data_IF_422042833145
#
_entry.id   IF_422042833145
#
_cell.length_a   1.000
_cell.length_b   1.000
_cell.length_c   1.000
_cell.angle_alpha   90.00
_cell.angle_beta   90.00
_cell.angle_gamma   90.00
#
_symmetry.space_group_name_H-M   'P 1'
#
loop_
_entity.id
_entity.type
_entity.pdbx_description
1 polymer ?
#
# COMPACT_ATOMS: atom_id res chain seq x y z
N UNK A 1 9.38 22.17 15.78
CA UNK A 1 8.84 21.09 15.28
C UNK A 1 7.22 21.60 15.24
N UNK A 2 6.61 21.29 13.85
CA UNK A 2 5.12 21.94 13.78
C UNK A 2 4.37 20.73 14.03
N UNK A 3 3.86 20.52 15.06
CA UNK A 3 2.65 19.94 15.52
C UNK A 3 1.42 19.53 14.37
N UNK A 4 1.10 18.42 14.45
CA UNK A 4 0.31 18.55 13.00
C UNK A 4 -0.97 19.14 13.12
N UNK A 5 -1.46 19.88 12.06
CA UNK A 5 -2.63 20.68 12.57
C UNK A 5 -4.18 20.12 12.91
N UNK A 6 -4.75 18.99 14.23
CA UNK A 6 -5.63 18.62 14.17
C UNK A 6 -6.94 18.95 13.81
N UNK A 7 -7.31 20.14 13.51
CA UNK A 7 -8.09 20.58 12.20
C UNK A 7 -7.88 20.10 10.80
N UNK A 8 -6.97 20.01 10.18
CA UNK A 8 -6.77 19.21 9.10
C UNK A 8 -6.30 17.71 8.97
N UNK A 9 -7.34 16.64 8.85
CA UNK A 9 -7.21 15.55 9.10
C UNK A 9 -6.05 14.53 8.25
N UNK A 10 -6.16 14.98 7.25
CA UNK A 10 -5.39 14.27 5.82
C UNK A 10 -4.25 15.59 5.74
N UNK A 11 -3.06 14.99 5.22
CA UNK A 11 -2.10 15.88 4.60
C UNK A 11 -2.14 15.44 3.35
N UNK A 12 -1.38 16.65 2.78
CA UNK A 12 -1.24 16.50 1.40
C UNK A 12 -1.21 15.41 0.42
N UNK A 13 -0.59 14.55 0.75
CA UNK A 13 -0.61 13.04 0.04
C UNK A 13 -1.68 12.59 0.47
N UNK A 14 -1.97 12.17 1.31
CA UNK A 14 -3.49 11.57 1.59
C UNK A 14 -4.86 12.19 1.54
N UNK A 15 -4.65 14.02 1.22
CA UNK A 15 -5.82 14.63 0.09
C UNK A 15 -6.18 13.65 -1.47
N UNK A 16 -4.38 13.16 -2.02
CA UNK A 16 -4.11 12.98 -3.20
C UNK A 16 -4.65 11.48 -3.29
N UNK A 17 -4.77 10.76 -2.15
CA UNK A 17 -5.77 9.69 -2.07
C UNK A 17 -7.12 9.18 -1.98
N UNK A 18 -7.53 10.29 -1.04
CA UNK A 18 -9.22 10.67 -0.91
C UNK A 18 -9.47 11.16 -2.16
N UNK A 19 -8.71 12.12 -3.31
CA UNK A 19 -9.47 12.55 -4.55
C UNK A 19 -9.46 11.41 -5.37
N UNK A 20 -9.20 10.04 -5.25
CA UNK A 20 -8.49 9.12 -6.12
C UNK A 20 -9.82 7.98 -5.67
N UNK A 21 -10.77 8.05 -4.48
CA UNK A 21 -10.85 7.20 -3.90
C UNK A 21 -11.96 6.37 -5.12
N UNK A 22 -13.08 7.97 -5.17
CA UNK A 22 -13.98 6.53 -6.45
C UNK A 22 -13.50 6.33 -8.06
N UNK A 23 -12.02 6.86 -8.14
CA UNK A 23 -11.82 5.98 -9.45
C UNK A 23 -11.28 4.73 -9.22
N UNK A 24 -10.51 4.41 -8.06
CA UNK A 24 -10.21 2.92 -7.48
C UNK A 24 -11.39 2.40 -6.93
N UNK A 25 -12.00 2.81 -6.50
CA UNK A 25 -13.46 2.28 -6.14
C UNK A 25 -13.88 1.49 -7.98
N UNK A 26 -14.01 2.42 -8.72
CA UNK A 26 -14.79 1.93 -9.75
C UNK A 26 -13.83 1.09 -10.84
N UNK A 27 -12.45 0.77 -10.49
CA UNK A 27 -11.71 0.05 -10.91
C UNK A 27 -11.26 -1.50 -9.82
N UNK A 28 -12.37 -1.79 -9.10
CA UNK A 28 -12.21 -2.77 -7.97
C UNK A 28 -11.68 -2.58 -6.88
N UNK A 29 -11.25 -1.53 -6.25
CA UNK A 29 -10.11 -1.34 -4.93
C UNK A 29 -10.60 -0.38 -3.96
N UNK A 30 -10.87 -0.73 -2.79
CA UNK A 30 -11.23 0.52 -1.84
C UNK A 30 -10.19 0.63 -1.32
N UNK A 31 -10.08 2.07 -0.83
CA UNK A 31 -9.33 2.66 0.43
C UNK A 31 -10.13 2.36 1.82
N UNK A 32 -9.32 2.21 2.69
CA UNK A 32 -10.13 3.05 4.40
C UNK A 32 -10.73 3.57 4.37
N UNK A 33 -11.89 3.59 5.33
CA UNK A 33 -12.99 4.92 5.06
C UNK A 33 -12.73 6.29 5.61
N UNK A 34 -11.25 6.09 6.06
CA UNK A 34 -10.18 7.63 6.11
C UNK A 34 -10.51 8.44 4.93
N UNK A 35 -10.28 8.07 3.48
CA UNK A 35 -10.15 7.94 2.27
C UNK A 35 -11.70 8.46 1.97
N UNK A 36 -12.69 8.15 2.04
CA UNK A 36 -14.25 8.46 2.04
C UNK A 36 -14.10 10.43 1.46
N UNK A 37 -14.79 10.74 1.08
CA UNK A 37 -15.23 12.92 0.77
C UNK A 37 -16.08 12.85 2.47
N UNK A 38 -17.03 12.02 2.90
CA UNK A 38 -17.88 12.14 3.50
C UNK A 38 -17.30 11.90 5.48
N UNK A 39 -15.77 11.15 5.44
CA UNK A 39 -15.63 10.74 6.77
C UNK A 39 -14.93 12.19 7.71
N UNK A 40 -15.65 11.43 8.93
CA UNK A 40 -14.92 11.91 10.25
C UNK A 40 -14.23 11.72 11.14
N UNK A 41 -13.04 12.56 11.49
CA UNK A 41 -12.43 11.58 12.51
C UNK A 41 -13.42 11.31 13.62
N UNK A 42 -12.86 10.03 14.02
CA UNK A 42 -13.93 9.59 15.42
C UNK A 42 -13.55 10.46 16.70
N UNK A 43 -11.82 10.73 17.05
CA UNK A 43 -11.59 11.61 18.42
C UNK A 43 -11.74 13.02 18.23
N UNK A 44 -12.98 13.78 17.03
CA UNK A 44 -13.16 14.94 16.91
C UNK A 44 -14.75 15.22 18.70
N UNK A 45 -13.82 16.21 19.32
CA UNK A 45 -15.39 16.16 20.64
C UNK A 45 -14.72 15.51 21.23
N UNK A 46 -14.22 14.00 21.50
CA UNK A 46 -14.02 12.83 22.37
C UNK A 46 -12.97 13.40 23.24
N UNK A 47 -12.19 14.38 23.12
CA UNK A 47 -10.74 14.54 23.94
C UNK A 47 -9.70 13.72 23.98
N UNK A 48 -9.57 12.73 23.28
CA UNK A 48 -8.85 11.73 22.72
C UNK A 48 -7.88 12.12 21.96
N UNK A 49 -6.46 11.77 22.47
CA UNK A 49 -5.78 11.91 21.59
C UNK A 49 -5.54 11.36 20.29
N UNK A 50 -5.38 11.72 18.93
CA UNK A 50 -5.54 10.94 17.93
C UNK A 50 -4.85 9.67 17.54
N UNK A 51 -3.46 10.01 17.95
CA UNK A 51 -2.35 9.14 17.81
C UNK A 51 -3.41 7.62 18.40
N UNK A 52 -3.71 7.79 19.54
CA UNK A 52 -4.19 6.58 20.66
C UNK A 52 -5.24 6.05 19.57
N UNK A 53 -5.57 6.34 18.43
CA UNK A 53 -7.41 5.73 17.78
C UNK A 53 -6.87 5.24 16.49
N UNK A 54 -7.30 4.27 16.09
CA UNK A 54 -7.29 3.27 14.73
C UNK A 54 -7.46 4.06 13.67
N UNK A 55 -8.23 5.31 13.48
CA UNK A 55 -8.76 5.83 12.46
C UNK A 55 -7.32 6.86 11.62
N UNK A 56 -6.87 7.03 12.88
CA UNK A 56 -5.28 7.94 12.97
C UNK A 56 -4.38 6.55 12.53
N UNK A 57 -3.95 6.55 11.49
CA UNK A 57 -2.76 5.57 10.97
C UNK A 57 -2.20 6.48 9.95
N UNK A 58 -1.45 6.89 10.94
CA UNK A 58 -0.09 7.99 9.83
C UNK A 58 0.81 7.00 9.20
N UNK A 59 0.65 7.45 7.82
CA UNK A 59 1.93 6.66 6.86
C UNK A 59 2.90 7.38 6.26
N UNK A 60 4.09 7.06 6.86
CA UNK A 60 4.90 8.20 6.25
C UNK A 60 5.62 7.68 4.96
N UNK A 61 5.04 6.80 4.32
CA UNK A 61 5.40 6.54 2.91
C UNK A 61 4.20 6.73 2.05
N UNK A 62 4.07 8.58 1.49
CA UNK A 62 3.89 9.33 0.44
C UNK A 62 2.80 8.58 -0.48
N UNK A 63 3.85 7.68 -1.13
CA UNK A 63 3.27 6.87 -2.44
C UNK A 63 3.11 5.44 -2.09
N UNK A 64 2.41 5.06 -1.08
CA UNK A 64 2.28 3.60 -0.63
C UNK A 64 0.96 4.02 -0.01
N UNK A 65 -0.25 2.99 -0.53
CA UNK A 65 -1.45 2.83 0.73
C UNK A 65 -1.83 1.90 0.60
N UNK A 66 -2.63 1.69 1.96
CA UNK A 66 -3.54 -0.11 1.57
C UNK A 66 -4.66 0.12 1.05
N UNK A 67 -5.14 -1.16 0.76
CA UNK A 67 -6.69 -1.21 -0.26
C UNK A 67 -6.94 -2.51 0.41
N UNK A 68 -8.22 -2.63 -0.51
CA UNK A 68 -9.03 -3.83 -0.19
C UNK A 68 -9.53 -4.03 -1.84
N UNK A 69 -8.74 -5.20 -2.78
CA UNK A 69 -9.92 -5.49 -3.76
C UNK A 69 -11.01 -6.02 -3.22
N UNK A 70 -12.11 -5.31 -3.93
CA UNK A 70 -13.66 -5.79 -4.12
C UNK A 70 -14.03 -6.69 -4.71
N UNK A 71 -13.11 -7.68 -5.30
CA UNK A 71 -14.12 -8.76 -6.09
C UNK A 71 -13.47 -9.93 -4.85
N UNK A 72 -12.74 -10.04 -4.36
CA UNK A 72 -12.05 -11.46 -3.59
C UNK A 72 -12.18 -10.81 -1.69
N UNK A 73 -12.46 -9.68 -1.80
CA UNK A 73 -11.68 -9.04 -0.10
C UNK A 73 -10.05 -9.09 0.32
N UNK A 74 -9.46 -9.15 -1.01
CA UNK A 74 -7.65 -9.73 -0.78
C UNK A 74 -7.41 -8.27 -0.49
N UNK A 75 -6.59 -7.90 0.96
CA UNK A 75 -5.69 -6.84 1.26
C UNK A 75 -4.48 -6.58 0.15
N UNK A 76 -4.09 -5.03 -0.59
CA UNK A 76 -3.51 -5.22 -1.43
C UNK A 76 -2.94 -3.32 -0.62
N UNK A 77 -1.25 -3.82 -1.33
CA UNK A 77 -0.98 -2.05 -1.37
C UNK A 77 -1.27 -1.69 -3.06
N UNK A 78 -1.47 -0.30 -2.59
CA UNK A 78 -0.97 0.57 -4.22
C UNK A 78 0.47 1.44 -4.06
N UNK A 79 1.36 0.98 -4.63
CA UNK A 79 2.33 2.10 -5.19
C UNK A 79 2.76 3.01 -6.19
N UNK A 80 2.55 3.93 -5.92
CA UNK A 80 2.74 4.93 -7.07
C UNK A 80 4.21 5.34 -7.16
N UNK A 81 4.16 4.75 -8.95
CA UNK A 81 5.63 4.62 -9.51
C UNK A 81 6.02 5.79 -10.78
N UNK A 82 6.60 6.41 -10.96
CA UNK A 82 6.95 6.66 -12.70
C UNK A 82 6.99 5.77 -13.53
N UNK A 83 6.46 5.91 -14.59
CA UNK A 83 6.04 4.96 -15.64
C UNK A 83 7.48 5.17 -16.96
N UNK A 84 8.38 6.87 -16.43
CA UNK A 84 9.45 6.46 -17.95
C UNK A 84 10.80 5.72 -16.70
N UNK A 85 11.04 5.09 -16.04
CA UNK A 85 11.78 4.16 -15.04
C UNK A 85 11.10 3.04 -14.95
N UNK A 86 12.64 2.24 -15.01
CA UNK A 86 12.31 0.57 -15.82
C UNK A 86 11.55 -0.23 -14.65
N UNK A 87 10.86 0.54 -13.58
CA UNK A 87 9.74 -0.32 -12.03
C UNK A 87 9.04 -1.21 -13.21
N UNK A 88 7.98 -0.55 -13.59
CA UNK A 88 7.29 -1.36 -14.32
C UNK A 88 7.54 -2.28 -14.71
N UNK A 89 8.27 -2.60 -16.25
CA UNK A 89 8.70 -3.47 -17.19
C UNK A 89 9.75 -4.52 -16.55
N UNK A 90 9.97 -3.86 -15.40
CA UNK A 90 10.93 -5.42 -14.17
C UNK A 90 9.87 -5.94 -13.46
N UNK A 91 9.16 -5.07 -12.83
CA UNK A 91 8.16 -5.82 -11.94
C UNK A 91 6.96 -6.78 -12.79
N UNK A 92 6.33 -6.24 -13.79
CA UNK A 92 6.00 -7.06 -14.92
C UNK A 92 6.69 -8.58 -15.22
N UNK A 93 7.88 -8.41 -15.53
CA UNK A 93 8.69 -9.29 -16.39
C UNK A 93 8.71 -10.62 -14.93
N UNK A 94 9.34 -10.09 -13.65
CA UNK A 94 9.38 -11.13 -12.81
C UNK A 94 7.97 -11.61 -12.28
N UNK A 95 6.80 -10.92 -12.89
CA UNK A 95 5.26 -11.29 -12.55
C UNK A 95 5.01 -12.38 -13.46
N UNK A 96 5.70 -12.53 -14.85
CA UNK A 96 5.46 -13.44 -15.79
C UNK A 96 4.85 -14.49 -15.38
N UNK A 97 3.67 -15.37 -16.09
CA UNK A 97 3.81 -16.45 -15.84
C UNK A 97 4.64 -17.67 -16.18
N UNK A 98 5.72 -17.80 -16.82
CA UNK A 98 7.17 -17.96 -16.60
C UNK A 98 7.79 -17.82 -15.44
N UNK A 99 8.30 -16.75 -15.39
CA UNK A 99 8.86 -16.35 -13.94
C UNK A 99 8.23 -17.05 -12.38
N UNK A 100 6.63 -16.58 -12.87
CA UNK A 100 5.76 -16.49 -11.58
C UNK A 100 6.17 -18.41 -11.22
N UNK A 101 6.02 -19.47 -11.99
CA UNK A 101 6.61 -21.01 -12.03
C UNK A 101 7.73 -21.09 -11.74
N UNK A 102 8.89 -20.05 -11.52
CA UNK A 102 9.62 -20.79 -11.27
C UNK A 102 10.55 -20.24 -9.81
N UNK A 103 10.55 -21.66 -9.22
CA UNK A 103 10.70 -21.85 -7.58
C UNK A 103 11.96 -20.55 -6.87
N UNK A 104 12.93 -20.47 -7.77
CA UNK A 104 14.20 -19.35 -7.74
C UNK A 104 13.64 -17.73 -7.51
N UNK A 105 12.12 -17.56 -8.06
CA UNK A 105 11.57 -16.26 -8.14
C UNK A 105 10.88 -16.01 -7.05
N UNK A 106 11.14 -15.73 -6.19
CA UNK A 106 10.34 -14.90 -4.31
C UNK A 106 9.92 -13.23 -4.77
N UNK A 107 9.92 -13.16 -5.95
CA UNK A 107 9.51 -11.79 -5.93
C UNK A 107 8.11 -11.66 -5.93
N UNK A 108 7.70 -10.09 -5.19
CA UNK A 108 6.40 -9.96 -4.66
C UNK A 108 6.00 -9.64 -5.99
N UNK A 109 4.23 -10.51 -6.61
CA UNK A 109 3.72 -10.41 -7.44
C UNK A 109 3.00 -8.95 -8.09
N UNK A 110 2.97 -8.95 -9.40
CA UNK A 110 2.38 -7.63 -9.64
C UNK A 110 0.80 -8.53 -10.01
N UNK A 111 -0.27 -8.04 -9.43
CA UNK A 111 -1.64 -8.42 -9.45
C UNK A 111 -2.31 -7.45 -10.48
N UNK A 112 -1.98 -6.18 -10.47
CA UNK A 112 -2.76 -5.00 -11.76
C UNK A 112 -2.09 -3.76 -12.31
N UNK A 113 -2.01 -2.93 -13.05
CA UNK A 113 -1.07 -1.84 -13.20
C UNK A 113 -2.13 -1.04 -13.63
N UNK A 114 -1.92 0.20 -12.76
CA UNK A 114 -3.66 1.21 -13.06
C UNK A 114 -2.68 2.48 -13.72
N UNK A 115 -2.42 2.37 -14.75
CA UNK A 115 -2.58 3.87 -15.18
C UNK A 115 -3.94 5.25 -14.56
N UNK A 116 -2.77 6.23 -14.22
CA UNK A 116 -3.66 7.35 -13.56
C UNK A 116 -4.33 7.91 -14.79
N UNK A 117 -6.12 8.59 -14.80
CA UNK A 117 -6.55 9.40 -15.12
C UNK A 117 -5.80 10.66 -15.36
N UNK A 118 -5.25 11.32 -14.76
CA UNK A 118 -4.82 12.41 -15.37
C UNK A 118 -3.16 13.00 -15.76
N UNK A 119 -2.51 11.55 -15.50
CA UNK A 119 -1.10 11.93 -16.08
C UNK A 119 -0.36 10.54 -16.55
N UNK A 120 0.09 10.56 -17.61
CA UNK A 120 0.84 9.46 -18.44
C UNK A 120 2.15 9.61 -17.61
N UNK A 121 2.75 10.22 -16.63
CA UNK A 121 3.66 10.26 -16.15
C UNK A 121 3.81 9.13 -14.55
N UNK A 122 2.67 8.66 -14.22
CA UNK A 122 2.77 7.99 -13.10
C UNK A 122 1.80 6.76 -13.40
N UNK A 123 1.78 5.56 -12.67
CA UNK A 123 0.89 4.36 -12.48
C UNK A 123 1.00 3.81 -11.42
N UNK A 124 -0.40 2.96 -10.61
CA UNK A 124 -0.02 2.40 -9.64
C UNK A 124 -0.05 1.10 -9.89
N UNK A 125 1.02 0.41 -9.05
CA UNK A 125 1.83 -1.45 -9.14
C UNK A 125 0.59 -1.82 -7.64
N UNK A 126 0.10 -2.21 -8.27
CA UNK A 126 -0.77 -3.47 -7.15
C UNK A 126 -0.25 -4.65 -6.88
N UNK A 127 0.24 -4.74 -5.36
CA UNK A 127 0.77 -5.66 -4.73
C UNK A 127 -0.26 -6.27 -3.76
N UNK A 128 0.13 -7.57 -3.41
CA UNK A 128 -0.50 -8.12 -1.98
C UNK A 128 0.62 -7.09 -0.74
N UNK A 129 -0.56 -7.01 0.26
CA UNK A 129 -0.17 -6.44 1.22
C UNK A 129 0.66 -7.64 2.41
N UNK A 130 1.86 -6.98 2.19
CA UNK A 130 2.83 -8.06 3.04
C UNK A 130 3.43 -7.27 4.42
N UNK A 131 4.11 -8.11 4.90
CA UNK A 131 4.51 -7.75 6.59
C UNK A 131 5.52 -7.55 6.46
N UNK A 132 6.37 -7.13 7.30
CA UNK A 132 8.04 -7.15 7.50
C UNK A 132 8.35 -8.41 7.85
N UNK A 133 9.47 -9.25 7.83
CA UNK A 133 9.81 -9.94 7.82
C UNK A 133 10.07 -10.68 8.61
N UNK A 134 10.53 -9.46 9.80
CA UNK A 134 10.80 -9.70 11.17
C UNK A 134 10.38 -9.03 12.12
N UNK A 135 9.21 -9.21 11.54
CA UNK A 135 7.97 -8.72 12.83
C UNK A 135 6.77 -9.86 12.37
N UNK A 136 6.73 -10.46 13.57
CA UNK A 136 6.85 -10.32 14.94
C UNK A 136 8.57 -11.22 15.11
N UNK A 137 9.26 -10.37 15.83
CA UNK A 137 10.74 -11.14 15.48
C UNK A 137 10.52 -12.82 15.52
N UNK A 138 11.99 -13.41 15.34
CA UNK A 138 12.18 -14.36 15.09
C UNK A 138 12.76 -14.94 16.29
N UNK A 139 11.92 -16.47 16.75
CA UNK A 139 11.81 -16.99 18.10
C UNK A 139 12.89 -18.11 17.92
N UNK A 140 13.27 -18.71 16.89
CA UNK A 140 14.73 -19.57 17.08
C UNK A 140 15.71 -19.56 16.12
N UNK A 141 16.94 -20.00 15.81
CA UNK A 141 17.80 -19.63 14.92
C UNK A 141 17.16 -20.68 13.45
N UNK A 142 16.71 -21.56 13.84
CA UNK A 142 15.95 -22.19 12.65
C UNK A 142 15.13 -21.36 11.80
N UNK A 143 14.34 -20.13 12.03
CA UNK A 143 13.51 -19.19 11.68
C UNK A 143 14.49 -18.14 10.48
N UNK A 144 15.57 -18.12 11.79
CA UNK A 144 16.68 -16.93 11.21
C UNK A 144 16.90 -17.50 9.47
N UNK A 145 18.02 -18.93 9.78
CA UNK A 145 18.34 -19.48 8.37
C UNK A 145 17.17 -20.35 7.57
N UNK A 146 16.18 -20.03 7.85
CA UNK A 146 15.42 -20.22 6.55
C UNK A 146 14.87 -19.21 6.15
N UNK A 147 14.72 -17.64 6.55
CA UNK A 147 14.89 -16.55 6.24
C UNK A 147 15.45 -16.08 5.18
N UNK A 148 16.63 -16.19 5.28
CA UNK A 148 18.73 -15.87 4.44
C UNK A 148 18.39 -16.97 3.57
N UNK A 149 17.87 -18.51 3.82
CA UNK A 149 18.24 -19.11 2.44
C UNK A 149 17.51 -18.83 1.67
N UNK A 150 15.83 -18.33 2.12
CA UNK A 150 14.67 -17.81 1.13
C UNK A 150 15.20 -16.61 0.57
N UNK A 151 15.87 -15.85 1.57
CA UNK A 151 16.37 -14.10 0.30
C UNK A 151 17.38 -14.70 -0.20
N UNK A 152 18.62 -15.31 -0.19
CA UNK A 152 19.15 -15.75 -1.09
C UNK A 152 19.55 -16.87 -2.39
N UNK A 153 18.21 -17.87 -2.20
CA UNK A 153 18.36 -18.96 -3.10
C UNK A 153 17.14 -18.15 -4.42
#
# INVERSE_FOLDING_TARGET
MRWPDFDNPLTKTEEFWRDRQQFLHQRGYLLRPRFRPDWKPSWKGTGLCPWDIDDFLFNPRSSLIDAVRIADDFKVVLKLVETRREEIPIARYLSSASLRADSRNRTVPILDVIPLPDTDDKALLVMPLLRHFEDPPFSYLCEVVEAVRQLLQ
#
